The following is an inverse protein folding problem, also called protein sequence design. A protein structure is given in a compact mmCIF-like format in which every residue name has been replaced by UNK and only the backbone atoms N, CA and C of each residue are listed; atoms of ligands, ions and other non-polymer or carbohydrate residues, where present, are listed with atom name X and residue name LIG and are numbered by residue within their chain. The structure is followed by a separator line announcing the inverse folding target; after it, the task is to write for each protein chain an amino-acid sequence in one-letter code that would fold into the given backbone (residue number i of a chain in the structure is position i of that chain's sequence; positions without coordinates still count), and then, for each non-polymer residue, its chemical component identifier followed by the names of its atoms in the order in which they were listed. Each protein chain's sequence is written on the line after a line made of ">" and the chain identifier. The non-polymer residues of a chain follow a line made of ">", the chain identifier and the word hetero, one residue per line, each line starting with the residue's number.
data_IF_956153195737
#
_entry.id   IF_956153195737
#
_cell.length_a   1.000
_cell.length_b   1.000
_cell.length_c   1.000
_cell.angle_alpha   90.00
_cell.angle_beta   90.00
_cell.angle_gamma   90.00
#
_symmetry.space_group_name_H-M   'P 1'
#
loop_
_entity.id
_entity.type
_entity.pdbx_description
1 polymer ?
#
# COMPACT_ATOMS: atom_id res chain seq x y z
N UNK A 1 55.47 1.28 -25.42
CA UNK A 1 54.33 0.40 -24.55
C UNK A 1 53.60 1.34 -23.72
N UNK A 2 52.26 1.61 -23.54
CA UNK A 2 51.06 2.22 -22.83
C UNK A 2 51.01 1.86 -21.94
N UNK A 3 51.30 2.66 -21.35
CA UNK A 3 50.31 2.51 -19.85
C UNK A 3 49.45 3.50 -19.96
N UNK A 4 47.99 2.51 -19.81
CA UNK A 4 46.92 3.40 -19.65
C UNK A 4 46.07 3.59 -18.48
N UNK A 5 46.47 3.99 -17.81
CA UNK A 5 45.41 4.58 -16.30
C UNK A 5 44.12 4.30 -16.82
N UNK A 6 43.32 3.18 -16.13
CA UNK A 6 41.94 2.93 -16.17
C UNK A 6 41.71 3.20 -14.80
N UNK A 7 40.67 4.60 -14.90
CA UNK A 7 40.51 4.83 -13.39
C UNK A 7 39.12 4.02 -13.27
N UNK A 8 39.10 3.21 -12.28
CA UNK A 8 38.10 2.65 -11.63
C UNK A 8 37.04 3.53 -11.35
N UNK A 9 36.27 4.04 -12.22
CA UNK A 9 34.91 4.67 -11.51
C UNK A 9 34.41 3.74 -9.93
N UNK A 10 34.21 3.99 -8.83
CA UNK A 10 32.97 3.32 -8.10
C UNK A 10 31.59 4.27 -8.59
N UNK A 11 31.07 3.66 -8.98
CA UNK A 11 29.63 4.00 -8.99
C UNK A 11 29.02 3.25 -7.90
N UNK A 12 29.14 3.77 -6.55
CA UNK A 12 28.28 3.94 -5.33
C UNK A 12 27.11 4.01 -6.01
N UNK A 13 26.32 3.28 -6.49
CA UNK A 13 24.82 3.27 -6.40
C UNK A 13 24.17 3.62 -4.87
N UNK A 14 24.26 4.59 -4.62
CA UNK A 14 23.33 5.31 -3.44
C UNK A 14 22.08 5.58 -4.02
N UNK A 15 20.90 4.03 -4.59
CA UNK A 15 19.65 4.15 -4.77
C UNK A 15 18.75 3.62 -4.08
N UNK A 16 18.91 4.49 -2.23
CA UNK A 16 17.40 4.53 -1.85
C UNK A 16 17.65 5.97 -1.43
N UNK A 17 17.51 6.74 -2.03
CA UNK A 17 17.09 8.06 -2.09
C UNK A 17 16.02 8.65 -1.30
N UNK A 18 16.14 8.33 0.03
CA UNK A 18 15.04 9.25 1.30
C UNK A 18 14.89 10.56 0.35
N UNK A 19 13.80 10.74 0.20
CA UNK A 19 12.77 11.89 -0.46
C UNK A 19 13.48 12.89 1.06
N UNK A 20 13.10 14.20 0.65
CA UNK A 20 13.09 15.04 1.73
C UNK A 20 11.86 15.12 2.01
N UNK A 21 11.51 14.94 3.59
CA UNK A 21 10.34 14.78 4.31
C UNK A 21 10.21 13.49 4.57
N UNK A 22 10.62 12.38 4.00
CA UNK A 22 10.18 10.96 4.69
C UNK A 22 10.50 10.76 6.11
N UNK A 23 10.63 11.14 6.76
CA UNK A 23 10.60 10.67 8.60
C UNK A 23 9.67 11.66 8.79
N UNK A 24 9.15 12.49 8.39
CA UNK A 24 7.39 12.82 8.77
C UNK A 24 6.51 12.27 8.26
N UNK A 25 6.69 11.55 6.92
CA UNK A 25 5.67 10.66 6.74
C UNK A 25 5.90 9.21 7.25
N UNK A 26 6.71 8.98 7.55
CA UNK A 26 6.96 7.94 8.66
C UNK A 26 6.92 8.12 10.07
N UNK A 27 7.16 9.38 10.17
CA UNK A 27 5.89 9.77 11.74
C UNK A 27 4.70 9.16 11.64
N UNK A 28 3.96 9.96 10.87
CA UNK A 28 2.67 9.88 10.30
C UNK A 28 2.05 8.48 9.75
N UNK A 29 2.86 7.84 9.74
CA UNK A 29 2.37 6.43 9.04
C UNK A 29 2.60 5.54 10.57
N UNK A 30 3.56 5.85 11.45
CA UNK A 30 3.50 5.53 12.50
C UNK A 30 2.27 5.72 13.31
N UNK A 31 1.81 6.57 13.88
CA UNK A 31 0.89 7.56 14.24
C UNK A 31 -1.19 7.24 13.67
N UNK A 32 -0.87 6.73 12.22
CA UNK A 32 -1.85 6.63 11.35
C UNK A 32 -2.15 4.88 11.71
N UNK A 33 -1.31 4.05 11.46
CA UNK A 33 -1.26 2.58 11.71
C UNK A 33 -1.57 2.49 13.64
N UNK A 34 -1.32 3.47 13.99
CA UNK A 34 -1.84 2.31 15.62
C UNK A 34 -3.19 3.51 16.18
N UNK A 35 -3.91 4.00 14.74
CA UNK A 35 -5.23 5.31 14.87
C UNK A 35 -5.15 6.34 15.37
N UNK A 36 -4.05 6.93 15.96
CA UNK A 36 -3.70 8.21 15.90
C UNK A 36 -3.95 8.99 14.76
N UNK A 37 -5.14 8.57 13.79
CA UNK A 37 -4.79 9.29 12.79
C UNK A 37 -5.27 10.79 12.55
N UNK A 38 -6.18 11.62 13.77
CA UNK A 38 -5.57 12.93 13.48
C UNK A 38 -4.23 13.41 13.65
N UNK A 39 -3.67 12.76 14.60
CA UNK A 39 -2.32 13.40 14.15
C UNK A 39 -1.34 12.98 13.07
N UNK A 40 -1.84 11.76 12.60
CA UNK A 40 -1.11 11.36 11.91
C UNK A 40 -1.68 12.66 10.45
N UNK A 41 -2.65 13.22 10.35
CA UNK A 41 -3.25 14.31 9.17
C UNK A 41 -2.36 15.56 9.72
N UNK A 42 -2.17 16.02 10.84
CA UNK A 42 -1.67 17.59 10.89
C UNK A 42 -0.55 17.09 10.68
N UNK A 43 0.45 15.90 10.73
CA UNK A 43 2.43 15.96 10.43
C UNK A 43 2.30 15.84 8.97
N UNK A 44 1.02 15.15 8.50
CA UNK A 44 1.23 15.08 6.84
C UNK A 44 0.92 16.82 6.11
N UNK A 45 0.10 17.43 6.87
CA UNK A 45 -0.43 18.57 6.31
C UNK A 45 0.97 19.90 6.43
N UNK A 46 1.91 19.54 7.91
CA UNK A 46 3.29 19.74 7.58
C UNK A 46 3.78 19.51 6.54
N UNK A 47 3.88 18.09 6.79
CA UNK A 47 5.36 17.90 5.75
C UNK A 47 4.81 18.03 3.97
N UNK A 48 3.46 18.42 3.86
CA UNK A 48 3.09 18.45 1.98
C UNK A 48 3.75 19.92 2.17
N UNK A 49 3.88 20.68 3.04
CA UNK A 49 3.95 22.51 3.18
C UNK A 49 5.46 22.66 3.28
N UNK A 50 5.86 21.91 3.94
CA UNK A 50 7.45 21.84 4.06
C UNK A 50 8.35 21.28 3.24
N UNK A 51 7.84 20.11 2.52
CA UNK A 51 8.25 19.25 0.79
C UNK A 51 7.49 19.18 0.22
N UNK A 52 6.99 20.06 -0.56
CA UNK A 52 5.18 19.94 -1.97
C UNK A 52 6.04 19.21 -2.84
N UNK A 53 7.38 18.74 -2.56
CA UNK A 53 7.46 17.95 -3.85
C UNK A 53 7.88 16.73 -3.67
N UNK A 54 7.52 15.90 -1.99
CA UNK A 54 7.67 14.92 -1.35
C UNK A 54 6.34 13.92 -2.02
N UNK A 55 6.32 12.77 -3.02
CA UNK A 55 5.08 12.32 -3.51
C UNK A 55 4.10 11.43 -2.34
N UNK A 56 5.35 10.81 -1.40
CA UNK A 56 4.81 10.43 0.07
C UNK A 56 4.10 10.96 0.82
N UNK A 57 4.43 12.29 0.98
CA UNK A 57 3.70 13.05 1.80
C UNK A 57 2.30 13.34 0.88
N UNK A 58 2.30 13.51 0.14
CA UNK A 58 0.90 13.79 -1.09
C UNK A 58 0.05 12.62 -0.81
N UNK A 59 0.50 11.26 -1.21
CA UNK A 59 -0.56 10.24 -1.03
C UNK A 59 -0.55 10.16 0.30
N UNK A 60 0.09 9.95 1.47
CA UNK A 60 0.04 9.48 2.84
C UNK A 60 -0.96 10.25 3.25
N UNK A 61 -1.30 11.51 2.76
CA UNK A 61 -2.37 12.28 3.37
C UNK A 61 -3.59 11.94 2.92
N UNK A 62 -3.78 11.52 1.72
CA UNK A 62 -5.16 11.20 1.15
C UNK A 62 -5.25 9.71 2.06
N UNK A 63 -4.25 8.70 2.17
CA UNK A 63 -4.52 7.78 3.05
C UNK A 63 -5.56 7.89 4.55
N UNK A 64 -4.41 8.77 5.15
CA UNK A 64 -4.81 9.52 6.37
C UNK A 64 -5.98 9.85 7.12
N UNK A 65 -6.56 10.67 5.79
CA UNK A 65 -8.00 11.62 5.89
C UNK A 65 -8.82 10.43 5.45
N UNK A 66 -8.63 9.43 4.70
CA UNK A 66 -9.54 8.22 4.27
C UNK A 66 -9.73 7.91 5.30
N UNK A 67 -9.12 6.94 6.18
CA UNK A 67 -9.03 6.21 7.80
C UNK A 67 -9.67 6.69 8.64
N UNK A 68 -9.38 8.58 8.83
CA UNK A 68 -9.73 9.15 9.90
C UNK A 68 -11.38 9.20 9.49
N UNK A 69 -11.98 9.34 8.65
CA UNK A 69 -13.16 9.25 8.11
C UNK A 69 -13.88 7.92 8.36
N UNK A 70 -13.29 6.70 8.41
CA UNK A 70 -13.69 5.94 8.17
C UNK A 70 -13.98 5.49 10.08
N UNK A 71 -13.22 5.89 10.39
CA UNK A 71 -13.22 5.86 11.82
C UNK A 71 -14.46 6.89 12.43
N UNK A 72 -14.88 8.10 12.11
CA UNK A 72 -15.15 8.88 13.04
C UNK A 72 -17.00 9.21 12.01
N UNK A 73 -16.98 8.98 10.40
CA UNK A 73 -18.17 9.58 9.82
C UNK A 73 -18.83 7.97 9.23
N UNK A 74 -20.11 8.28 8.85
CA UNK A 74 -20.71 7.07 7.72
C UNK A 74 -19.95 7.04 6.15
N UNK A 75 -20.04 5.65 6.42
CA UNK A 75 -19.79 5.63 4.69
C UNK A 75 -20.03 6.61 3.74
N UNK A 76 -20.94 6.72 3.27
CA UNK A 76 -20.72 8.27 2.11
C UNK A 76 -20.14 9.36 2.79
N UNK A 77 -19.89 9.76 3.34
CA UNK A 77 -18.93 10.86 4.21
C UNK A 77 -17.62 10.68 4.03
N UNK A 78 -17.32 9.40 4.20
CA UNK A 78 -15.41 8.78 3.51
C UNK A 78 -15.36 9.04 1.92
N UNK A 79 -16.48 8.78 1.58
CA UNK A 79 -16.33 8.50 -0.16
C UNK A 79 -16.45 10.42 -0.69
N UNK A 80 -16.97 11.18 0.13
CA UNK A 80 -16.60 12.55 -0.09
C UNK A 80 -15.25 13.32 0.26
N UNK A 81 -14.44 12.54 1.63
CA UNK A 81 -13.80 12.88 1.93
C UNK A 81 -12.43 12.62 1.11
N UNK A 82 -12.38 11.58 0.92
CA UNK A 82 -11.75 10.64 -0.32
C UNK A 82 -11.21 11.46 -1.97
N UNK A 83 -12.70 11.57 -1.96
CA UNK A 83 -12.72 12.65 -3.30
C UNK A 83 -12.33 13.60 -3.50
N UNK A 84 -12.46 14.16 -2.30
CA UNK A 84 -11.84 15.79 -1.99
C UNK A 84 -10.61 15.75 -1.99
N UNK A 85 -10.15 14.67 -1.14
CA UNK A 85 -8.45 14.77 -1.13
C UNK A 85 -7.58 14.24 -2.22
N UNK A 86 -8.48 13.39 -2.67
CA UNK A 86 -7.54 12.94 -4.44
C UNK A 86 -7.91 14.12 -5.38
N UNK A 87 -9.16 14.97 -5.77
CA UNK A 87 -8.73 15.84 -6.36
C UNK A 87 -8.42 17.11 -5.82
N UNK A 88 -7.57 17.11 -4.63
CA UNK A 88 -6.36 18.43 -4.36
C UNK A 88 -5.03 17.93 -4.43
N UNK A 89 -4.57 15.84 -4.58
CA UNK A 89 -3.65 15.83 -4.78
C UNK A 89 -2.91 15.39 -6.01
N UNK A 90 -3.89 14.73 -7.07
CA UNK A 90 -3.46 14.14 -8.44
C UNK A 90 -3.09 15.41 -9.23
N UNK A 91 -3.55 16.64 -9.25
CA UNK A 91 -2.82 17.45 -9.99
C UNK A 91 -1.44 17.82 -9.50
N UNK A 92 -1.17 17.81 -8.35
CA UNK A 92 0.12 18.11 -7.87
C UNK A 92 1.17 17.09 -8.21
N UNK A 93 0.13 15.57 -8.12
CA UNK A 93 1.43 14.27 -8.20
C UNK A 93 1.42 14.34 -9.92
N UNK A 94 0.68 14.83 -10.61
CA UNK A 94 0.86 15.67 -12.16
C UNK A 94 1.61 16.32 -12.76
N UNK A 95 1.77 17.19 -11.65
CA UNK A 95 3.25 18.53 -12.06
C UNK A 95 4.18 17.79 -11.51
N UNK A 96 4.08 16.93 -10.30
CA UNK A 96 5.64 16.24 -9.88
C UNK A 96 6.33 15.48 -11.22
N UNK A 97 5.40 14.82 -11.40
CA UNK A 97 5.25 13.42 -12.33
C UNK A 97 6.21 13.97 -13.76
N UNK A 98 5.92 15.93 -14.18
CA UNK A 98 5.85 16.25 -14.78
C UNK A 98 7.62 16.99 -15.14
N UNK A 99 7.74 17.56 -13.58
CA UNK A 99 8.71 18.26 -13.23
C UNK A 99 9.64 17.12 -13.11
N UNK A 100 10.00 16.21 -12.42
CA UNK A 100 10.88 15.11 -12.40
C UNK A 100 10.45 13.78 -13.34
N UNK A 101 10.46 13.92 -14.75
CA UNK A 101 10.45 12.89 -15.35
C UNK A 101 11.07 11.50 -15.35
N UNK A 102 12.42 11.33 -15.12
CA UNK A 102 13.51 10.65 -14.13
C UNK A 102 13.06 9.72 -13.63
N UNK A 103 12.20 10.61 -12.49
CA UNK A 103 11.99 9.85 -11.18
C UNK A 103 10.11 9.14 -11.31
N UNK A 104 11.28 7.71 -11.21
CA UNK A 104 9.56 6.47 -11.51
C UNK A 104 9.05 6.99 -10.20
N UNK A 105 9.03 7.15 -9.10
CA UNK A 105 8.20 7.45 -7.90
C UNK A 105 6.93 8.03 -8.44
N UNK A 106 7.08 9.58 -8.33
CA UNK A 106 5.99 10.37 -8.89
C UNK A 106 4.85 9.13 -9.97
N UNK A 107 5.67 8.44 -10.78
CA UNK A 107 4.60 7.97 -11.78
C UNK A 107 3.32 6.90 -11.18
N UNK A 108 4.83 6.27 -9.95
CA UNK A 108 3.38 5.22 -9.03
C UNK A 108 3.00 5.55 -8.22
N UNK A 109 3.07 6.97 -7.62
CA UNK A 109 2.32 7.37 -6.49
C UNK A 109 0.95 8.25 -7.22
N UNK A 110 1.48 8.81 -8.42
CA UNK A 110 0.58 9.17 -9.63
C UNK A 110 -0.49 7.86 -9.74
N UNK A 111 0.22 6.75 -10.40
CA UNK A 111 -0.93 5.42 -10.51
C UNK A 111 -1.45 5.38 -9.49
N UNK A 112 -1.16 5.18 -7.47
CA UNK A 112 -1.91 4.83 -6.90
C UNK A 112 -2.88 5.93 -6.78
N UNK A 113 -2.55 7.10 -6.79
CA UNK A 113 -3.91 8.14 -6.29
C UNK A 113 -5.00 7.99 -7.51
N UNK A 114 -4.54 7.66 -8.39
CA UNK A 114 -5.50 7.18 -9.82
C UNK A 114 -6.61 6.26 -9.89
N UNK A 115 -5.73 4.64 -9.61
CA UNK A 115 -6.05 3.68 -8.68
C UNK A 115 -7.21 3.76 -7.97
N UNK A 116 -6.59 4.80 -6.70
CA UNK A 116 -7.52 5.14 -5.89
C UNK A 116 -8.99 5.65 -5.60
N UNK A 117 -9.07 6.45 -6.70
CA UNK A 117 -10.48 7.30 -7.01
C UNK A 117 -11.68 5.55 -7.67
N UNK A 118 -10.84 4.48 -7.95
CA UNK A 118 -12.01 3.36 -8.12
C UNK A 118 -13.09 3.43 -6.89
N UNK A 119 -11.78 3.49 -5.97
CA UNK A 119 -12.92 2.88 -4.71
C UNK A 119 -14.20 3.52 -4.20
N UNK A 120 -13.81 4.89 -4.40
CA UNK A 120 -15.16 6.16 -4.25
C UNK A 120 -16.09 5.67 -5.47
N UNK A 121 -15.81 5.21 -7.11
CA UNK A 121 -16.81 5.35 -8.05
C UNK A 121 -17.16 3.79 -7.79
N UNK A 122 -16.63 2.89 -7.34
CA UNK A 122 -17.09 1.73 -6.95
C UNK A 122 -17.97 1.55 -5.72
N UNK A 123 -17.88 2.33 -4.47
CA UNK A 123 -18.90 2.66 -3.53
C UNK A 123 -20.32 3.37 -3.82
N UNK A 124 -20.54 4.17 -4.78
CA UNK A 124 -21.18 4.80 -5.47
C UNK A 124 -22.18 3.77 -6.25
N UNK A 125 -21.26 2.69 -6.97
CA UNK A 125 -21.98 1.79 -7.54
C UNK A 125 -21.71 2.73 -9.07
N UNK A 126 -20.73 3.51 -9.50
CA UNK A 126 -20.16 4.07 -10.77
C UNK A 126 -19.73 3.28 -11.56
N UNK A 127 -19.95 1.78 -11.94
CA UNK A 127 -19.17 1.28 -12.91
C UNK A 127 -18.23 1.43 -13.87
N UNK A 128 -18.50 2.67 -14.22
CA UNK A 128 -17.75 2.82 -15.84
C UNK A 128 -16.54 3.80 -15.31
N UNK A 129 -16.86 4.31 -14.50
CA UNK A 129 -15.91 4.97 -14.06
C UNK A 129 -14.71 4.29 -13.32
N UNK A 130 -15.51 3.41 -12.48
CA UNK A 130 -14.41 2.54 -11.56
C UNK A 130 -13.48 1.89 -12.19
N UNK A 131 -13.89 1.18 -13.82
CA UNK A 131 -13.26 0.78 -14.66
C UNK A 131 -12.34 1.37 -15.25
N UNK A 132 -12.17 3.07 -15.45
CA UNK A 132 -11.59 3.86 -16.06
C UNK A 132 -10.73 4.20 -15.41
N UNK A 133 -10.89 4.29 -14.02
CA UNK A 133 -9.90 4.95 -13.00
C UNK A 133 -9.02 3.75 -12.66
N UNK A 134 -9.27 2.52 -12.27
CA UNK A 134 -8.72 1.64 -12.26
C UNK A 134 -7.73 1.66 -13.26
N UNK A 135 -8.24 1.09 -14.39
CA UNK A 135 -7.19 0.70 -15.54
C UNK A 135 -6.14 2.12 -16.01
N UNK A 136 -6.65 3.45 -15.77
CA UNK A 136 -5.99 4.59 -15.95
C UNK A 136 -4.48 4.43 -14.73
N UNK A 137 -4.67 4.38 -13.47
CA UNK A 137 -3.97 4.31 -12.54
C UNK A 137 -2.89 2.80 -12.56
N UNK A 138 -3.46 2.14 -12.80
CA UNK A 138 -2.86 0.10 -13.02
C UNK A 138 -2.19 0.48 -14.25
N UNK A 139 -2.04 1.51 -15.45
CA UNK A 139 -1.00 1.46 -16.51
C UNK A 139 0.19 2.21 -16.35
N UNK A 140 0.07 3.14 -15.70
CA UNK A 140 1.32 3.95 -14.85
C UNK A 140 1.84 2.92 -13.88
N UNK A 141 1.26 2.54 -12.92
CA UNK A 141 1.69 1.77 -11.72
C UNK A 141 2.45 0.47 -12.74
N UNK A 142 2.14 -0.11 -13.78
CA UNK A 142 2.86 -1.33 -14.35
C UNK A 142 3.52 -1.08 -15.18
N UNK A 143 3.76 0.23 -15.67
CA UNK A 143 4.64 0.81 -16.28
C UNK A 143 5.79 1.35 -15.70
N UNK A 144 5.73 1.69 -14.36
CA UNK A 144 7.02 1.81 -13.34
C UNK A 144 7.59 0.31 -12.95
N UNK A 145 6.40 -0.21 -12.13
CA UNK A 145 6.90 -1.64 -12.10
C UNK A 145 7.81 -2.37 -13.17
N UNK A 146 7.40 -2.60 -14.40
CA UNK A 146 8.17 -2.89 -15.65
C UNK A 146 9.50 -2.69 -16.10
N UNK A 147 9.62 -1.09 -16.51
CA UNK A 147 10.48 -0.24 -16.29
C UNK A 147 11.55 -0.31 -15.24
N UNK A 148 11.46 -0.29 -13.94
CA UNK A 148 11.92 -0.07 -12.77
C UNK A 148 11.80 -1.03 -11.78
N UNK A 149 12.38 -2.08 -11.75
CA UNK A 149 12.28 -3.16 -11.34
C UNK A 149 12.68 -3.54 -9.35
N UNK A 150 13.81 -2.88 -9.26
CA UNK A 150 14.14 -2.42 -8.37
C UNK A 150 13.21 -1.69 -7.57
N UNK A 151 12.13 -0.81 -7.47
CA UNK A 151 10.81 -0.38 -7.53
C UNK A 151 10.03 -1.38 -6.23
N UNK A 152 10.32 -2.24 -5.10
CA UNK A 152 9.74 -2.95 -5.33
C UNK A 152 8.46 -3.06 -4.53
N UNK A 153 7.92 -1.80 -4.15
CA UNK A 153 6.73 -0.74 -3.62
C UNK A 153 5.78 -0.80 -4.64
N UNK A 154 6.10 -0.71 -6.54
CA UNK A 154 5.33 -0.83 -7.23
C UNK A 154 4.91 -2.12 -7.05
N UNK A 155 5.46 -3.92 -7.05
CA UNK A 155 5.01 -4.86 -7.07
C UNK A 155 3.80 -5.48 -6.32
N UNK A 156 3.27 -4.17 -5.37
CA UNK A 156 2.80 -4.59 -4.53
C UNK A 156 1.21 -4.28 -4.97
N UNK A 157 0.60 -3.08 -5.52
CA UNK A 157 -0.30 -2.80 -6.64
C UNK A 157 -0.35 -3.78 -7.67
N UNK A 158 0.27 -4.23 -8.33
CA UNK A 158 0.62 -5.23 -9.34
C UNK A 158 0.40 -6.68 -8.55
N UNK A 159 0.84 -7.30 -7.66
CA UNK A 159 0.21 -8.26 -7.16
C UNK A 159 -1.05 -8.48 -7.17
N UNK A 160 -1.69 -7.54 -6.21
CA UNK A 160 -2.88 -7.49 -5.92
C UNK A 160 -3.82 -8.17 -7.26
N UNK A 161 -3.77 -7.10 -8.26
CA UNK A 161 -3.93 -7.01 -9.58
C UNK A 161 -4.34 -8.61 -10.17
N UNK A 162 -2.80 -9.17 -10.09
CA UNK A 162 -2.75 -10.09 -11.09
C UNK A 162 -3.42 -11.61 -10.07
N UNK A 163 -3.19 -11.35 -8.66
CA UNK A 163 -3.62 -12.58 -7.66
C UNK A 163 -5.14 -12.33 -7.72
N UNK A 164 -6.10 -11.57 -8.00
CA UNK A 164 -7.33 -11.76 -7.80
C UNK A 164 -8.10 -11.84 -9.30
N UNK A 165 -7.52 -11.22 -10.15
CA UNK A 165 -7.81 -11.64 -11.44
C UNK A 165 -7.42 -13.27 -11.66
N UNK A 166 -6.18 -13.76 -10.94
CA UNK A 166 -6.31 -15.32 -11.26
C UNK A 166 -7.03 -16.02 -10.44
N UNK A 167 -7.79 -15.66 -9.28
CA UNK A 167 -8.90 -16.19 -8.23
C UNK A 167 -9.97 -16.79 -9.62
N UNK A 168 -10.30 -15.78 -10.89
CA UNK A 168 -11.80 -16.31 -11.66
C UNK A 168 -11.70 -16.17 -12.87
N UNK A 169 -11.79 -17.86 -13.44
CA UNK A 169 -11.58 -17.70 -14.63
C UNK A 169 -13.18 -17.08 -15.31
N UNK A 170 -12.44 -16.25 -16.91
CA UNK A 170 -13.54 -16.17 -17.64
C UNK A 170 -13.54 -14.71 -17.75
N UNK A 171 -14.50 -13.44 -18.17
CA UNK A 171 -14.33 -12.26 -18.66
C UNK A 171 -13.76 -11.68 -17.86
N UNK A 172 -13.02 -11.40 -16.30
CA UNK A 172 -11.74 -11.01 -16.06
C UNK A 172 -10.35 -11.57 -16.46
N UNK A 173 -10.52 -12.85 -16.54
CA UNK A 173 -9.39 -13.04 -16.94
C UNK A 173 -8.90 -12.39 -18.21
N UNK A 174 -10.01 -12.47 -19.43
CA UNK A 174 -9.82 -11.67 -20.64
C UNK A 174 -9.03 -10.43 -20.41
N UNK A 175 -10.34 -9.92 -19.86
CA UNK A 175 -9.69 -8.50 -19.11
C UNK A 175 -8.75 -8.09 -19.26
N UNK A 176 -7.79 -8.63 -18.07
CA UNK A 176 -6.60 -8.69 -17.72
C UNK A 176 -5.58 -9.40 -18.74
N UNK A 177 -5.83 -9.82 -19.49
CA UNK A 177 -4.92 -10.74 -20.25
C UNK A 177 -4.89 -9.49 -21.73
N UNK A 178 -5.27 -8.48 -21.70
CA UNK A 178 -6.08 -7.63 -22.93
C UNK A 178 -5.31 -6.40 -22.30
N UNK A 179 -5.12 -6.00 -21.13
CA UNK A 179 -4.32 -4.85 -20.55
C UNK A 179 -3.18 -5.00 -20.07
N UNK A 180 -2.68 -6.63 -20.25
CA UNK A 180 -1.46 -7.33 -20.48
C UNK A 180 -0.76 -7.75 -18.96
N UNK A 181 -1.52 -8.12 -18.25
CA UNK A 181 -1.18 -8.49 -16.71
C UNK A 181 -1.89 -10.02 -16.95
N UNK A 182 -0.45 -10.31 -16.06
CA UNK A 182 -0.04 -11.88 -15.93
C UNK A 182 -1.28 -12.63 -15.28
N UNK A 183 -2.42 -12.84 -15.37
CA UNK A 183 -3.20 -13.17 -14.09
C UNK A 183 -2.67 -14.24 -13.45
N UNK A 184 -2.23 -14.61 -12.56
CA UNK A 184 -1.48 -15.74 -12.33
C UNK A 184 -1.64 -15.79 -10.77
N UNK A 185 -2.64 -16.26 -9.95
CA UNK A 185 -3.13 -16.28 -8.27
C UNK A 185 -1.60 -16.30 -7.75
N UNK A 186 -0.46 -17.37 -8.17
CA UNK A 186 1.15 -17.78 -7.11
C UNK A 186 1.71 -16.67 -7.61
N UNK A 187 1.57 -16.30 -8.98
CA UNK A 187 2.60 -14.97 -9.38
C UNK A 187 2.14 -13.93 -8.69
N UNK A 188 1.01 -13.15 -8.63
CA UNK A 188 0.66 -12.40 -7.63
C UNK A 188 0.72 -12.06 -6.14
N UNK A 189 0.63 -13.17 -5.94
CA UNK A 189 0.66 -13.28 -4.22
C UNK A 189 2.42 -13.68 -4.01
N UNK A 190 3.54 -13.68 -5.15
CA UNK A 190 4.81 -13.83 -4.55
C UNK A 190 5.22 -12.40 -4.98
N UNK A 191 4.34 -11.35 -5.99
CA UNK A 191 4.58 -10.24 -5.54
C UNK A 191 4.53 -9.67 -4.55
N UNK A 192 3.46 -9.43 -4.13
CA UNK A 192 2.78 -9.00 -2.84
C UNK A 192 3.78 -9.50 -1.67
N UNK A 193 4.32 -10.57 -1.64
CA UNK A 193 4.87 -11.21 -0.36
C UNK A 193 6.54 -10.70 -0.53
N UNK A 194 6.92 -10.26 -1.51
CA UNK A 194 8.32 -9.23 -1.62
C UNK A 194 7.71 -8.33 -1.61
N UNK A 195 6.69 -7.06 -1.68
CA UNK A 195 6.67 -5.76 -0.98
C UNK A 195 6.54 -5.91 0.24
N UNK A 196 5.76 -7.31 1.29
CA UNK A 196 5.70 -7.26 2.64
C UNK A 196 6.95 -7.53 3.08
N UNK A 197 8.25 -8.06 2.51
CA UNK A 197 9.62 -7.90 2.97
C UNK A 197 10.31 -7.29 2.78
N UNK A 198 10.40 -6.62 1.42
CA UNK A 198 11.06 -5.72 0.37
C UNK A 198 11.09 -3.87 0.30
N UNK A 199 9.07 -3.92 0.21
CA UNK A 199 9.01 -2.56 0.10
C UNK A 199 9.46 -1.58 1.65
N UNK A 200 9.72 -0.41 0.85
CA UNK A 200 10.22 0.68 1.80
C UNK A 200 8.84 1.50 1.99
N UNK A 201 8.17 1.82 1.14
CA UNK A 201 6.67 2.26 1.98
C UNK A 201 5.64 1.25 1.98
N UNK A 202 5.48 0.38 1.14
CA UNK A 202 3.84 -0.22 0.87
C UNK A 202 4.09 -1.96 1.84
N UNK A 203 5.43 -2.30 2.76
CA UNK A 203 5.58 -3.40 3.61
C UNK A 203 4.22 -3.26 4.32
N UNK A 204 3.68 -2.67 4.93
CA UNK A 204 2.61 -2.55 6.32
C UNK A 204 1.54 -3.20 5.98
N UNK A 205 1.36 -2.43 4.19
CA UNK A 205 -0.13 -2.97 3.76
C UNK A 205 -0.11 -4.35 3.01
N UNK A 206 1.01 -4.38 2.36
CA UNK A 206 1.80 -5.85 1.93
C UNK A 206 1.67 -7.28 2.91
N UNK A 207 2.11 -6.73 4.04
CA UNK A 207 2.03 -7.73 5.30
C UNK A 207 0.93 -7.89 5.80
N UNK A 208 -0.06 -6.78 5.22
CA UNK A 208 -1.62 -6.78 6.02
C UNK A 208 -2.29 -7.48 4.88
N UNK A 209 -2.45 -7.73 3.75
CA UNK A 209 -2.95 -8.06 2.92
C UNK A 209 -2.32 -9.70 2.32
N UNK A 210 -0.93 -10.08 2.75
CA UNK A 210 -0.67 -11.51 2.51
C UNK A 210 -1.60 -12.45 3.75
N UNK A 211 -1.11 -11.62 5.00
CA UNK A 211 -1.84 -12.25 6.23
C UNK A 211 -3.44 -12.54 5.91
N UNK A 212 -4.06 -11.34 5.29
CA UNK A 212 -5.44 -11.98 5.02
C UNK A 212 -5.37 -12.88 3.96
N UNK A 213 -5.08 -12.85 2.95
CA UNK A 213 -4.87 -13.52 1.48
C UNK A 213 -4.87 -15.28 2.37
N UNK A 214 -3.46 -15.38 2.93
CA UNK A 214 -2.95 -16.67 3.08
C UNK A 214 -3.89 -17.60 4.18
N UNK A 215 -4.45 -16.57 5.53
CA UNK A 215 -5.61 -17.35 6.44
C UNK A 215 -6.90 -17.64 5.45
N UNK A 216 -7.31 -16.99 4.73
CA UNK A 216 -8.19 -17.14 4.22
C UNK A 216 -8.90 -17.79 3.19
N UNK A 217 -7.66 -17.62 1.94
CA UNK A 217 -7.65 -18.06 0.80
C UNK A 217 -6.96 -19.02 -0.09
N UNK A 218 -5.91 -19.17 1.07
CA UNK A 218 -4.50 -19.93 0.41
C UNK A 218 -4.49 -21.34 1.57
N UNK A 219 -5.25 -20.97 2.40
CA UNK A 219 -5.17 -21.93 3.86
C UNK A 219 -3.83 -22.03 4.44
N UNK A 220 -3.03 -21.21 4.19
CA UNK A 220 -1.31 -20.88 4.53
C UNK A 220 -1.36 -20.36 6.27
N UNK A 221 -2.12 -21.07 7.00
CA UNK A 221 -2.33 -20.23 8.89
C UNK A 221 -0.59 -19.56 8.87
N UNK A 222 -0.08 -20.43 8.48
CA UNK A 222 1.67 -20.26 8.88
C UNK A 222 2.53 -18.81 8.60
N UNK A 223 2.09 -18.55 7.38
CA UNK A 223 2.22 -17.71 6.60
C UNK A 223 1.93 -16.25 7.19
N UNK A 224 0.23 -16.80 7.20
CA UNK A 224 -0.46 -15.59 8.26
C UNK A 224 0.08 -14.98 9.41
N UNK A 225 0.61 -16.19 10.39
CA UNK A 225 0.94 -15.94 11.53
C UNK A 225 2.42 -15.30 11.51
N UNK A 226 2.94 -15.80 10.63
CA UNK A 226 4.26 -14.97 10.18
C UNK A 226 4.15 -13.53 10.13
N UNK A 227 2.98 -12.94 8.89
CA UNK A 227 3.05 -11.23 8.81
C UNK A 227 2.41 -10.38 9.71
N UNK A 228 1.06 -11.58 10.53
CA UNK A 228 0.05 -10.85 10.96
C UNK A 228 1.26 -10.26 12.86
N UNK A 229 1.64 -11.32 13.37
CA UNK A 229 2.51 -11.29 14.29
C UNK A 229 3.67 -9.10 14.48
N UNK A 230 4.32 -9.68 13.30
CA UNK A 230 5.23 -8.20 13.02
C UNK A 230 4.15 -7.18 12.63
N UNK A 231 3.15 -7.12 12.44
CA UNK A 231 1.83 -6.31 12.62
C UNK A 231 1.50 -5.64 13.97
N UNK A 232 1.57 -6.78 14.56
CA UNK A 232 0.82 -6.62 15.62
C UNK A 232 1.80 -6.06 17.17
N UNK A 233 2.89 -6.49 16.72
CA UNK A 233 4.37 -6.35 17.36
C UNK A 233 4.83 -4.70 17.15
N UNK A 234 4.75 -4.58 15.79
CA UNK A 234 4.54 -2.59 15.63
C UNK A 234 3.76 -1.86 15.70
N UNK A 235 2.11 -2.49 15.88
CA UNK A 235 1.21 -1.40 15.73
C UNK A 235 0.34 -2.17 16.73
N UNK A 236 0.49 -2.31 18.18
CA UNK A 236 0.18 -2.82 19.33
C UNK A 236 -1.20 -2.33 19.85
N UNK A 237 -2.01 -0.67 19.21
CA UNK A 237 -2.90 -0.19 19.35
C UNK A 237 -4.05 -0.46 17.89
N UNK A 238 -3.50 -1.49 16.70
CA UNK A 238 -4.10 -1.36 15.87
C UNK A 238 -5.16 -2.99 16.19
N UNK A 239 -6.01 -2.72 16.93
CA UNK A 239 -7.54 -3.55 17.00
C UNK A 239 -7.29 -4.63 16.19
N UNK A 240 -7.57 -4.19 14.61
CA UNK A 240 -7.74 -4.98 13.16
C UNK A 240 -6.33 -5.77 13.42
N UNK A 241 -5.05 -5.48 13.35
CA UNK A 241 -3.88 -6.52 13.44
C UNK A 241 -4.25 -7.24 14.44
N UNK A 242 -4.38 -6.98 16.02
CA UNK A 242 -4.77 -7.95 17.20
C UNK A 242 -5.73 -8.98 16.56
N UNK A 243 -6.86 -8.47 16.31
CA UNK A 243 -7.60 -9.89 15.73
C UNK A 243 -6.94 -10.96 14.47
N UNK A 244 -6.05 -10.15 13.62
CA UNK A 244 -6.22 -10.58 12.17
C UNK A 244 -4.64 -11.55 12.97
N UNK A 245 -4.29 -11.24 14.19
CA UNK A 245 -3.04 -12.26 14.54
C UNK A 245 -3.29 -13.25 15.79
N UNK A 246 -5.03 -12.85 16.69
CA UNK A 246 -5.48 -13.75 16.88
C UNK A 246 -5.86 -14.92 15.88
N UNK A 247 -7.04 -14.57 14.93
CA UNK A 247 -7.15 -15.58 13.93
C UNK A 247 -6.20 -16.47 13.57
N UNK A 248 -4.92 -16.42 13.29
CA UNK A 248 -3.87 -16.74 12.78
C UNK A 248 -3.35 -17.61 14.01
N UNK A 249 -3.54 -17.17 15.53
CA UNK A 249 -2.99 -17.97 16.26
C UNK A 249 -3.78 -19.15 16.49
N UNK A 250 -5.22 -19.41 16.64
CA UNK A 250 -6.26 -19.87 16.49
C UNK A 250 -6.19 -21.15 15.09
N UNK A 251 -5.80 -20.35 14.02
CA UNK A 251 -5.59 -21.45 12.91
C UNK A 251 -4.57 -22.50 12.97
N UNK A 252 -3.63 -21.91 13.88
CA UNK A 252 -2.71 -22.67 14.76
C UNK A 252 -2.51 -23.91 15.70
N UNK A 253 -3.55 -23.63 16.27
CA UNK A 253 -4.40 -24.08 17.35
C UNK A 253 -3.04 -23.74 18.77
N UNK A 254 -2.93 -22.49 18.64
CA UNK A 254 -2.15 -21.94 19.40
C UNK A 254 -2.52 -21.29 20.52
N UNK A 255 -3.10 -21.82 21.18
CA UNK A 255 -4.64 -21.98 22.28
C UNK A 255 -4.09 -20.61 22.96
N UNK A 256 -2.84 -21.57 23.89
CA UNK A 256 -2.39 -20.72 25.39
C UNK A 256 -2.20 -18.78 24.62
N UNK A 257 -1.29 -19.12 23.38
CA UNK A 257 -1.22 -17.51 23.28
C UNK A 257 -2.27 -16.72 22.20
N UNK A 258 -3.02 -17.75 21.94
CA UNK A 258 -4.68 -17.08 21.93
C UNK A 258 -5.49 -16.34 22.87
N UNK A 259 -5.52 -17.63 23.71
CA UNK A 259 -6.51 -16.99 24.56
C UNK A 259 -6.03 -15.83 25.36
N UNK A 260 -4.70 -15.52 25.49
CA UNK A 260 -3.83 -14.31 26.48
C UNK A 260 -4.09 -13.29 25.40
N UNK A 261 -3.94 -13.56 24.40
CA UNK A 261 -4.59 -11.97 23.57
C UNK A 261 -6.06 -11.37 23.18
N UNK A 262 -6.47 -12.84 23.18
CA UNK A 262 -7.84 -12.76 23.58
C UNK A 262 -8.15 -11.72 24.54
N UNK A 263 -7.83 -12.29 25.58
CA UNK A 263 -8.16 -11.21 26.90
C UNK A 263 -7.20 -9.82 27.25
N UNK A 264 -6.27 -9.55 26.43
CA UNK A 264 -5.68 -8.42 25.90
C UNK A 264 -6.48 -7.37 25.25
N UNK A 265 -7.01 -7.69 24.13
CA UNK A 265 -8.38 -7.25 23.08
C UNK A 265 -9.50 -6.83 24.11
N UNK A 266 -9.60 -7.78 24.45
CA UNK A 266 -11.22 -7.60 24.97
C UNK A 266 -11.45 -6.31 26.81
N UNK A 267 -10.05 -6.38 27.38
CA UNK A 267 -9.47 -5.03 27.41
C UNK A 267 -9.22 -3.71 27.11
N UNK A 268 -8.93 -3.99 25.73
CA UNK A 268 -8.24 -2.74 24.80
C UNK A 268 -10.34 -1.70 24.00
N UNK A 269 -10.99 -3.18 24.13
CA UNK A 269 -12.59 -2.56 23.77
C UNK A 269 -13.50 -2.35 25.30
N UNK A 270 -13.56 -1.14 25.66
CA UNK A 270 -14.89 -1.14 27.16
C UNK A 270 -16.08 -1.40 26.22
N UNK A 271 -16.68 -2.20 26.32
CA UNK A 271 -18.41 -2.73 25.82
C UNK A 271 -18.77 -1.66 26.56
#
# INVERSE_FOLDING_TARGET
>A
MNRTAVSLGLYLSILSATQPGDTLVWKAVNAFYNYETAEAITILDSARIEYPDNPHAHFTWVAARMLHSEANHATENTYSVLSKSLDTVIPVLKMLKNKYPQDPEYGLYLGCAIGLRARVSLGRKQWLSTLVNAYKGFRLIQDVARNNPDIVDAQLPVGIVEYYAGLNPGFIQLGAKLMGIDANRKGGLAKIEKAATQGEFSWIEAKKIVAFITLWMEDDPRSALLHSRDLREKYPKNYFYGILFLESLIRMEKDEEAQTLLSALEEELPF
#
